data_IF_309096649249
#
_entry.id   IF_309096649249
#
_cell.length_a   1.000
_cell.length_b   1.000
_cell.length_c   1.000
_cell.angle_alpha   90.00
_cell.angle_beta   90.00
_cell.angle_gamma   90.00
#
_symmetry.space_group_name_H-M   'P 1'
#
loop_
_entity.id
_entity.type
_entity.pdbx_description
1 polymer ?
#
# COMPACT_ATOMS: atom_id res chain seq x y z
N UNK A 1 -66.63 -41.48 -4.31
CA UNK A 1 -65.51 -40.57 -5.58
C UNK A 1 -64.82 -40.01 -5.46
N UNK A 2 -63.46 -39.98 -4.82
CA UNK A 2 -62.41 -40.57 -5.72
C UNK A 2 -61.61 -39.17 -6.37
N UNK A 3 -60.11 -39.29 -5.49
CA UNK A 3 -59.14 -38.43 -6.11
C UNK A 3 -58.59 -38.50 -7.26
N UNK A 4 -58.14 -37.46 -8.04
CA UNK A 4 -57.45 -37.92 -9.39
C UNK A 4 -56.27 -36.61 -8.72
N UNK A 5 -54.99 -37.17 -7.95
CA UNK A 5 -54.04 -37.55 -8.96
C UNK A 5 -53.43 -36.40 -10.31
N UNK A 6 -52.57 -35.67 -10.08
CA UNK A 6 -50.91 -35.46 -10.81
C UNK A 6 -49.89 -35.44 -10.28
N UNK A 7 -49.29 -35.72 -10.89
CA UNK A 7 -47.48 -37.08 -10.56
C UNK A 7 -46.91 -35.53 -10.34
N UNK A 8 -45.69 -36.01 -9.58
CA UNK A 8 -44.31 -34.80 -9.39
C UNK A 8 -43.30 -35.61 -10.34
N UNK A 9 -42.86 -34.57 -10.42
CA UNK A 9 -41.85 -35.05 -11.00
C UNK A 9 -40.19 -34.85 -10.46
N UNK A 10 -40.03 -35.99 -10.20
CA UNK A 10 -38.46 -36.57 -9.11
C UNK A 10 -37.58 -35.26 -9.43
N UNK A 11 -36.70 -34.72 -8.59
CA UNK A 11 -35.53 -34.00 -8.81
C UNK A 11 -34.61 -34.94 -7.60
N UNK A 12 -33.49 -35.24 -8.42
CA UNK A 12 -32.51 -36.37 -7.83
C UNK A 12 -31.71 -35.50 -6.79
N UNK A 13 -31.58 -37.11 -5.89
CA UNK A 13 -31.08 -36.16 -4.57
C UNK A 13 -29.50 -36.17 -4.49
N UNK A 14 -28.97 -36.22 -6.10
CA UNK A 14 -27.69 -37.03 -5.57
C UNK A 14 -26.20 -35.12 -6.10
N UNK A 15 -26.40 -34.42 -5.53
CA UNK A 15 -25.19 -33.28 -5.50
C UNK A 15 -25.10 -32.47 -4.49
N UNK A 16 -25.57 -33.41 -3.48
CA UNK A 16 -25.05 -32.66 -2.31
C UNK A 16 -24.11 -33.63 -0.80
N UNK A 17 -22.88 -34.07 -0.99
CA UNK A 17 -22.51 -34.58 -0.60
C UNK A 17 -20.46 -34.47 -1.06
N UNK A 18 -20.20 -33.28 -1.84
CA UNK A 18 -18.50 -33.35 -1.44
C UNK A 18 -18.23 -32.22 -0.91
N UNK A 19 -18.16 -31.78 0.23
CA UNK A 19 -17.38 -30.92 1.24
C UNK A 19 -16.38 -32.05 2.40
N UNK A 20 -15.19 -32.42 1.38
CA UNK A 20 -14.17 -33.07 1.41
C UNK A 20 -13.54 -32.04 2.34
N UNK A 21 -12.77 -32.41 3.60
CA UNK A 21 -12.14 -32.33 4.59
C UNK A 21 -11.21 -31.41 3.76
N UNK A 22 -10.67 -30.18 4.35
CA UNK A 22 -9.80 -29.38 4.67
C UNK A 22 -8.82 -29.37 5.25
N UNK A 23 -8.67 -30.17 6.39
CA UNK A 23 -8.30 -30.04 7.65
C UNK A 23 -6.98 -30.63 7.68
N UNK A 24 -6.38 -30.70 6.91
CA UNK A 24 -4.68 -31.48 6.46
C UNK A 24 -4.11 -30.65 5.76
N UNK A 25 -4.69 -29.48 5.18
CA UNK A 25 -3.76 -28.62 4.22
C UNK A 25 -3.09 -27.48 5.05
N UNK A 26 -3.50 -27.25 6.44
CA UNK A 26 -2.93 -25.70 7.13
C UNK A 26 -1.77 -25.90 7.65
N UNK A 27 -1.02 -27.55 7.56
CA UNK A 27 0.04 -27.54 7.78
C UNK A 27 1.06 -27.27 6.34
N UNK A 28 1.23 -27.42 5.39
CA UNK A 28 1.81 -26.86 4.22
C UNK A 28 1.28 -25.36 4.22
N UNK A 29 0.27 -24.77 4.45
CA UNK A 29 0.38 -23.63 3.78
C UNK A 29 1.47 -22.83 5.40
N UNK A 30 1.41 -22.84 6.15
CA UNK A 30 2.47 -22.49 7.24
C UNK A 30 3.82 -22.16 6.71
N UNK A 31 3.63 -23.97 5.98
CA UNK A 31 5.51 -24.17 5.64
C UNK A 31 5.36 -23.55 4.13
N UNK A 32 5.20 -22.83 3.23
CA UNK A 32 5.21 -22.62 2.61
C UNK A 32 5.23 -21.15 2.65
N UNK A 33 4.51 -20.29 3.11
CA UNK A 33 4.80 -19.13 3.73
C UNK A 33 6.00 -18.70 4.34
N UNK A 34 6.67 -19.80 5.36
CA UNK A 34 8.14 -18.79 6.11
C UNK A 34 9.14 -19.70 4.64
N UNK A 35 9.14 -20.36 3.55
CA UNK A 35 9.36 -20.31 2.45
C UNK A 35 9.61 -19.26 1.69
N UNK A 36 8.59 -18.61 1.40
CA UNK A 36 8.45 -17.09 0.59
C UNK A 36 9.24 -16.19 1.25
N UNK A 37 9.29 -15.93 2.28
CA UNK A 37 9.57 -14.81 3.35
C UNK A 37 11.35 -15.69 2.76
N UNK A 38 12.16 -16.31 3.02
CA UNK A 38 13.26 -16.69 2.62
C UNK A 38 13.52 -16.34 1.09
N UNK A 39 12.90 -16.57 0.41
CA UNK A 39 13.36 -16.26 -1.25
C UNK A 39 12.89 -14.80 -1.52
N UNK A 40 12.51 -13.88 -0.69
CA UNK A 40 12.46 -12.82 -0.75
C UNK A 40 14.05 -11.95 -0.26
N UNK A 41 14.35 -12.30 0.91
CA UNK A 41 15.92 -12.02 1.37
C UNK A 41 17.12 -12.38 0.98
N UNK A 42 17.04 -13.55 0.29
CA UNK A 42 18.02 -13.96 -1.10
C UNK A 42 18.29 -12.94 -2.43
N UNK A 43 16.81 -12.34 -2.94
CA UNK A 43 16.83 -11.50 -4.27
C UNK A 43 17.78 -10.68 -3.92
N UNK A 44 17.07 -9.77 -2.93
CA UNK A 44 16.94 -8.06 -2.09
C UNK A 44 18.70 -8.13 -1.46
N UNK A 45 19.11 -9.50 -1.14
CA UNK A 45 20.80 -9.00 -0.58
C UNK A 45 21.79 -9.37 -1.56
N UNK A 46 21.44 -9.75 -2.78
CA UNK A 46 22.41 -9.86 -4.07
C UNK A 46 22.60 -8.13 -4.31
N UNK A 47 21.69 -7.48 -4.48
CA UNK A 47 20.92 -5.87 -4.53
C UNK A 47 21.85 -4.80 -4.01
N UNK A 48 22.19 -5.19 -2.85
CA UNK A 48 22.67 -4.59 -1.21
C UNK A 48 24.38 -4.52 -1.57
N UNK A 49 24.39 -5.36 -2.09
CA UNK A 49 26.12 -5.96 -1.97
C UNK A 49 26.93 -5.45 -2.99
N UNK A 50 25.85 -5.24 -4.29
CA UNK A 50 26.87 -5.22 -5.38
C UNK A 50 26.87 -3.28 -5.69
N UNK A 51 26.42 -2.95 -4.79
CA UNK A 51 26.33 -0.98 -4.41
C UNK A 51 27.39 -0.92 -3.62
N UNK A 52 27.61 -1.61 -2.31
CA UNK A 52 28.57 -1.30 -1.66
C UNK A 52 30.07 -1.18 -1.98
N UNK A 53 30.14 -2.47 -2.86
CA UNK A 53 31.99 -2.10 -3.87
C UNK A 53 32.18 -1.27 -4.32
N UNK A 54 31.16 -0.25 -5.08
CA UNK A 54 31.60 1.21 -6.05
C UNK A 54 31.93 2.35 -5.74
N UNK A 55 31.85 2.82 -4.43
CA UNK A 55 32.03 4.25 -4.43
C UNK A 55 32.34 4.21 -2.91
N UNK A 56 33.56 4.24 -2.61
CA UNK A 56 34.02 5.70 -1.74
C UNK A 56 34.25 6.83 -1.56
N UNK A 57 33.04 7.50 -0.71
CA UNK A 57 32.75 9.12 -1.10
C UNK A 57 34.17 9.96 -0.77
N UNK A 58 34.34 11.02 -1.47
CA UNK A 58 35.73 11.81 -1.09
C UNK A 58 35.14 12.94 -0.47
N UNK A 59 35.25 13.34 0.85
CA UNK A 59 34.84 13.92 1.99
C UNK A 59 35.21 15.16 1.78
N UNK A 60 34.27 16.62 1.50
CA UNK A 60 34.80 17.45 0.95
C UNK A 60 34.32 18.10 2.53
N UNK A 61 35.11 19.27 3.10
CA UNK A 61 34.92 19.54 4.16
C UNK A 61 33.64 21.05 4.33
N UNK A 62 32.44 20.47 4.69
CA UNK A 62 31.12 21.07 5.01
C UNK A 62 31.40 22.49 5.83
N UNK A 63 31.57 23.67 5.31
CA UNK A 63 31.60 24.79 5.71
C UNK A 63 30.38 25.49 6.96
N UNK A 64 30.29 25.66 8.04
CA UNK A 64 29.36 26.46 8.60
C UNK A 64 28.69 27.13 8.72
N UNK A 65 27.47 26.76 8.18
CA UNK A 65 25.88 27.35 7.90
C UNK A 65 25.57 28.36 8.93
N UNK A 66 25.44 30.07 8.85
CA UNK A 66 25.04 30.67 9.94
C UNK A 66 23.78 30.36 10.31
N UNK A 67 23.37 30.10 11.40
CA UNK A 67 21.93 30.40 12.69
C UNK A 67 21.52 31.32 12.87
N UNK A 68 20.18 31.49 12.18
CA UNK A 68 19.76 32.61 12.15
C UNK A 68 18.06 33.12 11.55
N UNK A 69 17.28 32.69 11.90
CA UNK A 69 15.50 32.98 11.15
C UNK A 69 14.68 32.50 11.80
N UNK A 70 13.98 33.34 12.90
CA UNK A 70 12.39 32.00 13.90
C UNK A 70 11.66 31.64 12.55
N UNK A 71 11.13 30.67 13.20
CA UNK A 71 9.97 29.93 12.29
C UNK A 71 8.59 30.88 12.24
N UNK A 72 8.68 31.42 11.50
CA UNK A 72 7.07 31.65 11.07
C UNK A 72 6.48 30.54 10.32
N UNK A 73 5.17 30.12 10.77
CA UNK A 73 4.76 29.17 10.01
C UNK A 73 4.33 29.50 9.22
N UNK A 74 4.93 28.87 8.10
CA UNK A 74 4.65 29.00 6.35
C UNK A 74 3.58 27.67 6.39
N UNK A 75 2.24 28.22 6.20
CA UNK A 75 1.43 27.66 5.31
C UNK A 75 1.63 26.97 4.59
N UNK A 76 1.61 25.53 4.61
CA UNK A 76 1.83 24.67 3.14
C UNK A 76 1.21 24.96 2.40
N UNK A 77 1.16 25.82 1.51
CA UNK A 77 0.14 25.45 0.19
C UNK A 77 -0.09 23.73 -0.16
N UNK A 78 -1.32 22.85 0.03
CA UNK A 78 -1.34 21.64 -0.52
C UNK A 78 -0.41 21.83 -2.08
N UNK A 79 -0.24 20.89 -1.84
CA UNK A 79 0.81 20.09 -3.61
C UNK A 79 -0.28 20.20 -4.39
N UNK A 80 -0.08 20.22 -5.87
CA UNK A 80 -0.91 20.85 -7.26
C UNK A 80 -1.58 19.32 -7.32
N UNK A 81 -1.07 18.03 -6.97
CA UNK A 81 -2.08 17.23 -7.49
C UNK A 81 -2.32 16.03 -6.38
N UNK A 82 -3.30 15.44 -6.30
CA UNK A 82 -3.45 14.06 -5.25
C UNK A 82 -2.89 12.87 -5.10
N UNK A 83 -2.59 12.57 -6.73
CA UNK A 83 -2.43 11.48 -6.91
C UNK A 83 -0.69 11.44 -7.15
N UNK A 84 -0.67 9.91 -7.01
CA UNK A 84 1.07 9.08 -6.49
C UNK A 84 0.75 7.99 -7.76
N UNK A 85 2.12 7.21 -7.77
CA UNK A 85 2.33 6.03 -8.24
C UNK A 85 3.07 4.71 -7.43
N UNK A 86 2.84 4.03 -7.10
CA UNK A 86 3.99 3.08 -6.67
C UNK A 86 4.68 2.12 -7.98
N UNK A 87 5.85 2.20 -7.24
CA UNK A 87 7.08 1.40 -8.64
C UNK A 87 7.23 0.58 -7.49
N UNK A 88 6.45 -0.78 -8.47
CA UNK A 88 6.72 -2.10 -8.04
C UNK A 88 8.43 -2.51 -8.69
N UNK A 89 8.66 -2.27 -9.49
CA UNK A 89 10.02 -2.17 -9.42
C UNK A 89 10.89 -1.38 -10.06
N UNK A 90 11.53 -0.93 -9.54
CA UNK A 90 12.47 0.64 -10.18
C UNK A 90 14.02 0.40 -10.88
N UNK A 91 13.16 0.69 -12.32
CA UNK A 91 14.47 0.04 -12.90
C UNK A 91 15.40 1.27 -13.68
N UNK A 92 15.04 3.16 -13.75
CA UNK A 92 15.52 3.73 -13.82
C UNK A 92 14.94 5.15 -13.03
N UNK A 93 15.70 6.18 -13.08
CA UNK A 93 15.22 7.08 -13.07
C UNK A 93 14.59 8.03 -13.92
N UNK A 94 14.66 7.93 -15.09
CA UNK A 94 14.24 8.00 -16.76
C UNK A 94 12.76 7.47 -16.46
N UNK A 95 12.54 6.00 -15.99
CA UNK A 95 11.61 5.28 -16.28
C UNK A 95 10.20 5.67 -15.03
N UNK A 96 10.95 6.28 -14.20
CA UNK A 96 10.31 7.28 -12.67
C UNK A 96 9.73 8.22 -13.35
N UNK A 97 10.21 9.08 -14.25
CA UNK A 97 10.23 10.54 -14.57
C UNK A 97 9.19 9.76 -15.78
N UNK A 98 8.88 9.11 -16.50
CA UNK A 98 7.99 8.80 -17.57
C UNK A 98 6.59 8.09 -17.40
N UNK A 99 6.82 7.49 -15.96
CA UNK A 99 5.46 6.85 -15.22
C UNK A 99 5.08 8.39 -14.71
N UNK A 100 5.18 9.41 -14.09
CA UNK A 100 4.97 10.10 -13.49
C UNK A 100 4.05 11.48 -14.25
N UNK A 101 5.00 11.52 -15.57
CA UNK A 101 4.90 12.74 -16.92
C UNK A 101 3.94 11.96 -17.65
N UNK A 102 2.84 10.44 -18.16
CA UNK A 102 2.31 9.92 -18.23
C UNK A 102 1.02 9.80 -17.95
N UNK A 103 1.06 9.49 -16.36
CA UNK A 103 0.06 9.13 -15.15
C UNK A 103 -0.62 10.90 -14.71
N UNK A 104 -0.34 11.78 -15.12
CA UNK A 104 -0.06 13.16 -14.42
C UNK A 104 -0.22 13.15 -12.90
N UNK A 105 0.63 12.15 -12.65
CA UNK A 105 1.28 11.87 -10.71
C UNK A 105 2.10 13.15 -10.52
N UNK A 106 2.23 13.36 -9.51
CA UNK A 106 3.77 14.41 -8.43
C UNK A 106 4.42 13.76 -7.68
N UNK A 107 3.64 12.34 -7.28
CA UNK A 107 4.52 11.68 -5.83
C UNK A 107 4.42 10.18 -6.58
N UNK A 108 5.79 9.23 -5.96
CA UNK A 108 6.09 7.81 -6.14
C UNK A 108 6.23 7.93 -4.66
N UNK A 109 6.02 6.06 -4.94
CA UNK A 109 6.49 5.82 -3.75
C UNK A 109 7.22 4.41 -4.59
N UNK A 110 8.07 3.73 -3.69
CA UNK A 110 8.71 2.08 -3.56
C UNK A 110 9.55 1.87 -2.59
N UNK A 111 9.34 0.53 -2.28
CA UNK A 111 8.86 -0.59 -1.34
C UNK A 111 11.07 -0.19 -0.96
N UNK A 112 11.39 -0.23 -1.84
CA UNK A 112 12.87 0.09 -1.47
C UNK A 112 13.98 1.48 -0.56
N UNK A 113 14.36 0.77 0.37
CA UNK A 113 14.54 1.52 1.90
C UNK A 113 14.58 2.90 1.57
N UNK A 114 14.66 4.04 2.20
CA UNK A 114 14.66 5.38 1.43
C UNK A 114 16.23 5.80 1.44
N UNK A 115 15.66 7.00 0.21
CA UNK A 115 16.91 6.99 -0.52
C UNK A 115 17.22 8.59 -0.86
N UNK A 116 18.20 9.09 -1.50
CA UNK A 116 17.91 10.49 -1.84
C UNK A 116 17.85 10.36 -3.78
N UNK A 117 18.28 9.79 -4.29
CA UNK A 117 18.28 9.25 -5.84
C UNK A 117 16.56 9.05 -5.93
N UNK A 118 16.68 9.20 -7.59
CA UNK A 118 14.96 9.57 -8.36
C UNK A 118 14.20 10.81 -8.22
N UNK A 119 13.56 11.23 -9.33
CA UNK A 119 12.85 12.28 -9.19
C UNK A 119 12.54 13.03 -8.09
N UNK A 120 11.91 14.17 -7.83
CA UNK A 120 11.10 14.87 -6.85
C UNK A 120 10.03 14.18 -6.69
N UNK A 121 9.91 14.11 -5.73
CA UNK A 121 7.90 13.44 -4.92
C UNK A 121 8.02 12.25 -4.65
N UNK A 122 9.25 12.21 -4.08
CA UNK A 122 9.66 10.65 -3.67
C UNK A 122 8.89 10.47 -2.29
N UNK A 123 8.04 9.68 -1.97
CA UNK A 123 7.44 9.29 -0.56
C UNK A 123 8.98 8.03 -0.44
N UNK A 124 9.21 8.34 0.80
CA UNK A 124 9.85 7.08 1.59
C UNK A 124 9.44 6.21 2.72
N UNK A 125 9.92 5.41 1.99
CA UNK A 125 9.09 4.06 3.14
C UNK A 125 10.36 3.35 3.94
N UNK A 126 9.79 3.56 5.34
CA UNK A 126 10.40 2.76 6.63
C UNK A 126 9.88 1.59 6.94
N UNK A 127 9.47 0.04 6.35
CA UNK A 127 9.21 -0.86 7.22
C UNK A 127 9.76 -1.25 8.95
N UNK A 128 8.81 -1.98 8.95
CA UNK A 128 8.78 -2.49 10.56
C UNK A 128 8.59 -3.66 11.03
N UNK A 129 8.64 -4.47 12.02
CA UNK A 129 8.72 -6.12 12.10
C UNK A 129 9.86 -6.77 11.80
N UNK A 130 9.60 -7.97 11.31
CA UNK A 130 10.83 -8.47 10.58
C UNK A 130 10.96 -8.19 9.27
N UNK A 131 10.59 -7.14 8.34
CA UNK A 131 11.20 -6.54 6.81
C UNK A 131 12.34 -5.54 7.42
N UNK A 132 12.11 -5.14 8.77
CA UNK A 132 13.06 -3.92 9.01
C UNK A 132 14.11 -3.73 8.46
N UNK A 133 14.49 -2.94 7.49
CA UNK A 133 15.55 -2.99 7.33
C UNK A 133 16.71 -2.00 8.25
N UNK A 134 17.81 -2.54 8.47
CA UNK A 134 18.76 -1.46 9.75
C UNK A 134 19.34 -0.48 9.11
N UNK A 135 18.70 0.60 9.29
CA UNK A 135 18.67 2.21 8.70
C UNK A 135 19.52 2.91 10.05
N UNK A 136 20.37 3.62 9.81
CA UNK A 136 20.67 3.96 11.18
C UNK A 136 20.27 5.09 10.98
N UNK A 137 20.11 6.06 12.40
CA UNK A 137 20.03 7.73 12.61
C UNK A 137 20.72 8.54 11.44
N UNK A 138 21.97 8.54 11.27
CA UNK A 138 22.68 9.06 10.41
C UNK A 138 22.45 8.87 8.59
N UNK A 139 21.77 7.74 8.53
CA UNK A 139 21.55 7.11 7.24
C UNK A 139 20.37 8.55 6.87
N UNK A 140 18.94 7.71 8.10
CA UNK A 140 17.49 8.90 7.70
C UNK A 140 18.13 10.60 8.04
N UNK A 141 18.83 11.00 8.85
CA UNK A 141 19.23 12.52 8.60
C UNK A 141 19.52 12.67 7.37
N UNK A 142 20.55 12.06 6.91
CA UNK A 142 21.17 12.36 5.41
C UNK A 142 19.77 12.47 4.64
N UNK A 143 19.26 11.71 3.81
CA UNK A 143 18.39 11.30 3.66
C UNK A 143 17.12 12.21 3.64
N UNK A 144 16.88 12.79 4.92
CA UNK A 144 16.04 14.04 5.07
C UNK A 144 16.25 15.78 4.65
N UNK A 145 17.43 15.53 4.67
CA UNK A 145 18.66 16.86 4.66
C UNK A 145 18.49 16.83 2.68
N UNK A 146 18.74 15.61 1.91
CA UNK A 146 18.72 15.65 0.65
C UNK A 146 17.29 15.72 0.41
N UNK A 147 16.36 15.16 0.69
CA UNK A 147 14.53 15.67 0.31
C UNK A 147 13.98 16.16 1.23
N UNK A 148 14.00 17.40 1.68
CA UNK A 148 13.08 17.98 2.68
C UNK A 148 12.01 18.01 1.90
N UNK A 149 10.85 17.84 2.95
CA UNK A 149 9.19 18.03 2.89
C UNK A 149 9.04 16.57 2.40
N UNK A 150 9.74 15.58 2.23
CA UNK A 150 8.95 14.31 2.28
C UNK A 150 8.03 13.61 2.97
N UNK A 151 7.61 12.81 2.48
CA UNK A 151 6.46 12.01 2.82
C UNK A 151 6.88 10.96 3.46
N UNK A 152 7.17 10.15 4.62
CA UNK A 152 7.73 9.11 5.22
C UNK A 152 6.91 8.48 5.35
N UNK A 153 6.54 6.76 4.91
CA UNK A 153 5.46 6.39 5.44
C UNK A 153 6.23 4.96 6.36
N UNK A 154 5.54 5.26 7.43
CA UNK A 154 6.18 4.13 8.57
C UNK A 154 5.21 2.91 8.62
N UNK A 155 6.49 2.03 8.49
CA UNK A 155 5.57 0.09 8.05
C UNK A 155 4.69 0.36 7.02
N UNK A 156 4.65 -1.02 6.41
CA UNK A 156 3.52 -1.61 5.48
C UNK A 156 2.94 -2.23 5.28
N UNK A 157 1.61 -2.61 5.89
CA UNK A 157 0.53 -3.49 5.81
C UNK A 157 1.04 -4.08 7.77
N UNK A 158 1.09 -3.30 8.66
CA UNK A 158 2.10 -3.78 9.51
C UNK A 158 1.04 -4.89 10.54
N UNK A 159 -0.09 -5.05 10.13
CA UNK A 159 -1.44 -6.15 10.46
C UNK A 159 -1.01 -7.45 10.10
N UNK A 160 -0.57 -7.57 8.41
CA UNK A 160 -0.80 -8.83 7.90
C UNK A 160 0.50 -9.38 8.16
N UNK A 161 0.58 -11.02 8.42
CA UNK A 161 1.79 -11.80 8.48
C UNK A 161 2.49 -11.86 7.09
N UNK A 162 3.79 -11.89 6.96
CA UNK A 162 4.31 -12.11 5.91
C UNK A 162 4.90 -10.51 5.30
N UNK A 163 4.39 -9.31 5.92
CA UNK A 163 4.27 -8.26 5.45
C UNK A 163 5.24 -7.68 7.26
N UNK A 164 4.88 -6.50 7.47
CA UNK A 164 5.59 -5.70 9.01
C UNK A 164 4.64 -6.22 9.74
N UNK A 165 4.01 -7.68 9.91
CA UNK A 165 3.87 -8.03 11.22
C UNK A 165 4.76 -9.07 11.76
N UNK A 166 5.14 -9.24 13.17
CA UNK A 166 5.86 -10.35 13.63
C UNK A 166 4.81 -10.96 13.80
N UNK A 167 4.64 -12.92 13.79
CA UNK A 167 3.83 -13.44 14.33
C UNK A 167 4.59 -14.28 15.27
N UNK A 168 6.03 -13.88 15.58
CA UNK A 168 6.47 -14.54 16.91
C UNK A 168 6.21 -13.42 18.50
N UNK A 169 5.46 -12.34 18.09
CA UNK A 169 4.70 -11.21 18.99
C UNK A 169 3.62 -11.36 19.13
N UNK A 170 3.12 -11.04 20.28
CA UNK A 170 1.46 -10.45 20.40
C UNK A 170 1.23 -8.94 19.64
N UNK A 171 0.17 -9.30 19.54
CA UNK A 171 -0.50 -7.83 19.25
C UNK A 171 0.12 -6.19 19.57
N UNK A 172 -0.11 -6.23 21.05
CA UNK A 172 0.42 -5.35 21.56
C UNK A 172 2.01 -5.19 22.09
N UNK A 173 2.82 -6.42 21.54
CA UNK A 173 4.25 -6.25 21.33
C UNK A 173 4.48 -5.69 19.83
N UNK A 174 3.74 -6.14 19.18
CA UNK A 174 3.77 -5.60 17.29
C UNK A 174 3.36 -4.37 17.43
N UNK A 175 2.36 -3.83 18.04
CA UNK A 175 1.79 -2.18 18.21
C UNK A 175 3.54 -1.51 18.74
N UNK A 176 3.73 -1.82 20.00
CA UNK A 176 4.73 -1.09 20.60
C UNK A 176 6.15 -1.30 19.53
N UNK A 177 6.45 -2.26 19.00
CA UNK A 177 7.60 -2.09 18.29
C UNK A 177 7.19 -1.12 17.45
N UNK A 178 6.19 -1.05 16.75
CA UNK A 178 5.75 -0.27 15.29
C UNK A 178 6.05 0.91 15.88
N UNK A 179 5.48 1.62 16.83
CA UNK A 179 5.73 3.00 17.55
C UNK A 179 6.91 3.20 17.76
N UNK A 180 7.52 2.42 18.61
CA UNK A 180 9.07 3.04 18.76
C UNK A 180 9.86 3.19 17.65
N UNK A 181 9.38 2.36 16.56
CA UNK A 181 10.18 2.44 15.33
C UNK A 181 9.66 3.63 14.51
N UNK A 182 8.45 4.15 14.61
CA UNK A 182 7.92 5.61 14.32
C UNK A 182 8.94 6.84 15.29
N UNK A 183 8.78 6.77 16.81
CA UNK A 183 9.27 7.57 17.49
C UNK A 183 10.85 8.00 16.70
N UNK A 184 11.75 6.75 16.86
CA UNK A 184 13.10 6.61 16.42
C UNK A 184 13.66 7.69 15.67
N UNK A 185 12.43 7.20 14.27
CA UNK A 185 12.86 7.30 12.47
C UNK A 185 12.17 9.27 12.33
N UNK A 186 11.24 9.68 13.69
CA UNK A 186 10.71 10.74 13.67
C UNK A 186 11.98 11.64 13.90
N UNK A 187 12.19 11.02 15.17
CA UNK A 187 13.52 11.68 15.79
C UNK A 187 14.55 12.10 14.99
N UNK A 188 14.98 11.30 14.54
CA UNK A 188 15.83 11.39 13.33
C UNK A 188 15.68 12.35 12.07
N UNK A 189 14.73 12.00 11.90
CA UNK A 189 14.02 12.90 10.24
C UNK A 189 13.85 14.34 10.76
N UNK A 190 13.39 14.80 11.80
CA UNK A 190 12.63 16.38 12.10
C UNK A 190 14.11 17.09 12.48
N UNK A 191 14.72 16.10 12.94
CA UNK A 191 15.70 17.14 13.35
C UNK A 191 17.18 17.77 11.96
N UNK A 192 16.75 16.98 10.81
CA UNK A 192 17.63 17.16 9.84
C UNK A 192 16.46 17.87 8.81
N UNK A 193 15.47 17.33 9.11
CA UNK A 193 14.10 18.19 7.35
C UNK A 193 12.73 18.88 8.99
N UNK A 194 12.69 19.71 9.12
CA UNK A 194 11.51 20.48 10.14
C UNK A 194 10.58 20.53 9.65
N UNK A 195 10.21 19.98 7.97
CA UNK A 195 9.07 20.00 7.15
C UNK A 195 8.90 18.59 6.82
N UNK A 196 9.53 18.00 7.16
CA UNK A 196 9.43 16.55 7.21
C UNK A 196 7.63 16.03 7.30
N UNK A 197 7.09 15.16 6.84
CA UNK A 197 5.78 14.53 7.35
C UNK A 197 5.41 13.28 7.51
N UNK A 198 4.76 12.98 8.42
CA UNK A 198 4.94 11.35 9.02
C UNK A 198 3.64 10.38 8.46
N UNK A 199 3.51 9.55 7.76
CA UNK A 199 2.53 8.61 7.51
C UNK A 199 2.49 7.11 8.74
N UNK A 200 1.30 7.37 9.24
CA UNK A 200 1.50 6.37 10.20
C UNK A 200 -0.08 4.94 10.18
N UNK A 201 0.05 3.81 10.45
CA UNK A 201 -1.30 3.06 10.23
C UNK A 201 -0.57 2.12 9.27
N UNK A 202 -1.09 2.19 7.81
CA UNK A 202 -0.37 2.09 6.42
C UNK A 202 -1.44 0.53 6.46
N UNK A 203 -2.41 -0.06 7.03
CA UNK A 203 -3.38 -0.98 7.39
C UNK A 203 -3.80 -1.17 6.34
N UNK A 204 -4.02 -2.81 5.97
CA UNK A 204 -5.02 -3.27 5.34
C UNK A 204 -5.77 -4.08 5.75
N UNK A 205 -7.19 -3.97 5.31
CA UNK A 205 -8.51 -4.69 5.67
C UNK A 205 -9.01 -3.99 6.73
N UNK A 206 -9.24 -2.79 6.93
CA UNK A 206 -9.39 -1.70 8.00
C UNK A 206 -10.62 -2.43 9.31
N UNK A 207 -12.07 -2.53 8.51
CA UNK A 207 -12.97 -3.40 8.85
C UNK A 207 -13.16 -4.40 8.13
N UNK A 208 -13.12 -4.46 6.48
CA UNK A 208 -13.36 -5.75 5.99
C UNK A 208 -12.88 -7.17 7.21
N UNK A 209 -13.41 -7.74 6.74
CA UNK A 209 -12.73 -9.24 7.01
C UNK A 209 -12.35 -9.63 5.36
N UNK A 210 -11.32 -10.14 5.40
CA UNK A 210 -10.39 -10.60 4.56
C UNK A 210 -11.32 -12.31 4.53
N UNK A 211 -12.17 -12.37 3.68
CA UNK A 211 -12.38 -13.80 3.53
C UNK A 211 -11.41 -14.29 2.69
N UNK A 212 -11.02 -15.60 3.54
CA UNK A 212 -9.83 -16.12 2.77
C UNK A 212 -8.24 -16.19 3.16
N UNK A 213 -8.24 -14.64 4.17
CA UNK A 213 -7.05 -14.96 4.51
C UNK A 213 -6.71 -15.39 6.28
N UNK A 214 -6.19 -16.30 6.03
CA UNK A 214 -5.83 -17.39 7.58
C UNK A 214 -4.83 -16.51 7.95
N UNK A 215 -4.88 -16.09 9.45
CA UNK A 215 -4.43 -15.08 10.35
C UNK A 215 -3.99 -13.59 10.22
N UNK A 216 -4.92 -13.47 9.21
CA UNK A 216 -4.65 -11.80 9.60
C UNK A 216 -5.57 -11.00 10.68
N UNK A 217 -4.75 -10.30 11.13
CA UNK A 217 -5.47 -9.57 11.88
C UNK A 217 -6.29 -8.30 11.75
N UNK A 218 -7.47 -7.48 12.10
CA UNK A 218 -8.13 -6.76 11.21
C UNK A 218 -7.15 -5.18 11.44
N UNK A 219 -7.19 -4.69 10.03
CA UNK A 219 -6.48 -2.79 10.64
C UNK A 219 -6.69 -2.35 11.39
N UNK A 220 -8.40 -1.87 12.01
CA UNK A 220 -8.98 -1.33 13.16
C UNK A 220 -8.30 -2.14 14.52
N UNK A 221 -8.30 -3.27 14.84
CA UNK A 221 -7.82 -4.26 16.01
C UNK A 221 -6.02 -3.23 16.13
N UNK A 222 -5.62 -3.25 15.16
CA UNK A 222 -3.65 -3.30 15.33
C UNK A 222 -3.90 -1.65 15.33
N UNK A 223 -4.58 -1.09 14.46
CA UNK A 223 -4.42 0.50 15.12
C UNK A 223 -4.92 1.03 16.79
N UNK A 224 -6.07 0.25 16.98
CA UNK A 224 -6.72 0.79 18.06
C UNK A 224 -5.33 -0.19 19.40
N UNK A 225 -4.32 -1.01 19.19
CA UNK A 225 -3.60 -1.46 19.81
C UNK A 225 -2.15 -0.49 19.32
N UNK A 226 -2.30 0.06 18.50
CA UNK A 226 -1.37 1.29 18.26
C UNK A 226 -1.39 2.86 18.72
N UNK A 227 -3.05 3.15 18.71
CA UNK A 227 -2.97 4.23 19.92
C UNK A 227 -3.20 3.61 21.22
N UNK A 228 -2.88 2.05 21.70
CA UNK A 228 -2.88 2.32 23.12
C UNK A 228 -1.34 2.42 23.90
N UNK A 229 -0.19 1.91 22.70
CA UNK A 229 0.94 1.68 22.66
C UNK A 229 1.67 3.19 22.45
N UNK A 230 1.22 4.16 21.78
CA UNK A 230 1.63 5.89 21.27
C UNK A 230 1.30 6.32 23.01
N UNK A 231 -0.29 6.14 23.42
CA UNK A 231 -0.70 7.42 24.34
C UNK A 231 -1.03 8.94 23.65
N UNK A 232 -1.09 9.49 24.29
CA UNK A 232 -1.90 10.94 24.08
C UNK A 232 -0.78 11.77 24.27
N UNK A 233 -0.71 13.09 23.99
CA UNK A 233 -1.17 13.01 22.15
C UNK A 233 -0.10 12.97 21.17
N UNK A 234 -0.72 11.98 20.14
CA UNK A 234 -0.20 12.35 18.94
C UNK A 234 0.88 13.34 18.25
N UNK A 235 1.62 12.94 17.90
CA UNK A 235 2.23 14.03 16.93
C UNK A 235 1.88 14.98 16.09
N UNK A 236 1.60 16.21 15.98
CA UNK A 236 0.66 17.05 14.97
C UNK A 236 1.07 16.78 13.31
N UNK A 237 2.51 16.65 13.49
CA UNK A 237 3.22 15.98 11.94
C UNK A 237 2.40 14.87 11.22
N UNK A 238 1.91 14.03 11.83
CA UNK A 238 1.15 12.74 12.06
C UNK A 238 -0.02 12.59 10.90
N UNK A 239 0.16 12.22 9.86
CA UNK A 239 -0.99 11.86 8.99
C UNK A 239 -0.98 10.26 9.10
N UNK A 240 -2.42 9.60 8.67
CA UNK A 240 -3.03 8.53 8.10
C UNK A 240 -3.01 7.74 7.77
N UNK A 241 -2.46 6.66 7.21
CA UNK A 241 -2.06 5.98 6.26
C UNK A 241 -3.26 4.81 6.22
N UNK A 242 -3.18 4.35 4.75
CA UNK A 242 -4.57 2.95 4.72
C UNK A 242 -4.11 2.62 3.46
N UNK A 243 -3.96 1.06 3.66
CA UNK A 243 -4.40 0.21 1.75
C UNK A 243 -5.46 -0.22 1.80
N UNK A 244 -6.13 0.72 1.03
CA UNK A 244 -7.52 0.22 0.43
C UNK A 244 -7.86 -0.50 -0.80
N UNK A 245 -7.79 -1.81 -0.52
CA UNK A 245 -7.85 -2.71 -1.38
C UNK A 245 -9.14 -3.35 -1.32
N UNK A 246 -10.28 -3.68 -2.01
CA UNK A 246 -10.95 -5.07 -1.90
C UNK A 246 -10.25 -6.18 -2.38
N UNK A 247 -10.58 -7.09 -0.84
CA UNK A 247 -9.75 -8.59 -0.42
C UNK A 247 -10.78 -9.30 -0.24
N UNK A 248 -11.45 -9.97 -1.02
CA UNK A 248 -12.29 -11.15 -1.00
C UNK A 248 -12.20 -12.09 -1.86
N UNK A 249 -11.67 -13.43 -1.27
CA UNK A 249 -11.15 -14.43 -1.92
C UNK A 249 -12.56 -15.49 -2.35
N UNK A 250 -13.52 -15.06 -1.74
CA UNK A 250 -14.61 -15.71 -2.07
C UNK A 250 -15.33 -14.66 -3.25
N UNK A 251 -15.10 -14.04 -3.63
CA UNK A 251 -15.77 -12.99 -4.31
C UNK A 251 -15.23 -12.41 -5.59
N UNK A 252 -14.63 -13.04 -6.54
CA UNK A 252 -13.69 -12.43 -7.18
C UNK A 252 -14.54 -12.31 -8.86
N UNK A 253 -13.78 -11.35 -9.62
CA UNK A 253 -12.90 -10.09 -9.40
C UNK A 253 -13.56 -9.60 -8.01
N UNK A 254 -12.11 -9.09 -7.82
CA UNK A 254 -12.01 -7.50 -6.69
C UNK A 254 -12.15 -6.34 -7.31
N UNK A 255 -13.40 -6.16 -8.10
CA UNK A 255 -13.80 -4.86 -8.21
C UNK A 255 -15.24 -4.40 -7.73
N UNK A 256 -15.18 -4.77 -6.62
CA UNK A 256 -16.50 -3.91 -6.02
C UNK A 256 -15.96 -2.75 -4.97
N UNK A 257 -16.28 -1.64 -5.63
CA UNK A 257 -15.55 -0.64 -5.70
C UNK A 257 -16.41 -0.18 -4.45
N UNK A 258 -17.72 -0.40 -3.92
CA UNK A 258 -18.50 0.26 -2.95
C UNK A 258 -17.71 -0.44 -1.48
N UNK A 259 -17.28 -1.71 -1.44
CA UNK A 259 -15.99 -1.76 -0.33
C UNK A 259 -15.39 -1.15 -0.38
N UNK A 260 -14.50 -1.04 -1.01
CA UNK A 260 -13.17 0.28 -0.88
C UNK A 260 -13.70 1.76 -0.66
N UNK A 261 -14.79 1.89 -1.12
CA UNK A 261 -14.87 3.35 -0.07
C UNK A 261 -15.54 3.06 0.79
N UNK A 262 -16.40 2.08 1.69
CA UNK A 262 -16.69 1.98 2.94
C UNK A 262 -15.55 1.94 3.59
N UNK A 263 -14.72 1.48 3.33
CA UNK A 263 -13.22 0.97 4.14
C UNK A 263 -12.68 2.19 4.41
N UNK A 264 -12.69 3.33 3.47
CA UNK A 264 -12.28 4.32 3.74
C UNK A 264 -12.54 5.20 4.24
N UNK A 265 -14.47 5.47 4.34
CA UNK A 265 -15.02 5.49 5.49
C UNK A 265 -14.61 5.60 6.63
N UNK A 266 -15.04 4.12 6.91
CA UNK A 266 -14.65 3.98 8.11
C UNK A 266 -13.33 4.06 9.12
N UNK A 267 -12.40 4.07 7.95
CA UNK A 267 -11.64 4.29 8.44
C UNK A 267 -11.01 5.96 9.08
N UNK A 268 -11.74 7.05 8.13
CA UNK A 268 -11.98 8.23 8.28
C UNK A 268 -12.72 8.98 9.74
N UNK A 269 -14.05 7.71 9.74
CA UNK A 269 -14.58 7.69 10.98
C UNK A 269 -13.94 7.77 12.15
N UNK A 270 -12.91 6.56 12.20
CA UNK A 270 -11.68 6.42 13.23
C UNK A 270 -10.90 6.93 13.52
N UNK A 271 -10.33 7.98 12.50
CA UNK A 271 -9.28 8.74 12.54
C UNK A 271 -10.25 10.14 13.58
N UNK A 272 -11.57 10.50 13.55
CA UNK A 272 -12.16 11.37 13.69
C UNK A 272 -12.64 11.13 15.24
N UNK A 273 -12.21 9.79 15.74
CA UNK A 273 -12.63 9.66 16.79
C UNK A 273 -11.77 9.66 17.99
N UNK A 274 -10.21 9.55 17.65
CA UNK A 274 -8.85 9.91 17.87
C UNK A 274 -9.02 11.70 18.91
N UNK A 275 -8.55 11.56 20.13
CA UNK A 275 -8.02 12.87 20.80
C UNK A 275 -7.05 13.71 19.62
N UNK A 276 -7.51 14.75 19.56
CA UNK A 276 -6.94 15.80 18.48
C UNK A 276 -6.52 15.51 17.10
N UNK A 277 -7.11 14.24 16.66
CA UNK A 277 -6.88 14.00 15.16
C UNK A 277 -8.04 14.38 14.42
N UNK A 278 -9.30 14.95 14.92
CA UNK A 278 -10.50 14.95 14.41
C UNK A 278 -9.79 16.25 12.73
N UNK A 279 -10.74 16.12 11.88
CA UNK A 279 -10.41 16.55 10.22
C UNK A 279 -8.71 15.59 10.05
N UNK A 280 -7.57 15.47 10.68
CA UNK A 280 -6.19 15.24 10.51
C UNK A 280 -6.31 14.81 8.75
N UNK A 281 -5.35 14.96 8.20
CA UNK A 281 -5.57 14.53 6.63
C UNK A 281 -5.18 13.43 6.86
N UNK A 282 -5.75 12.15 5.76
CA UNK A 282 -5.17 10.68 5.52
C UNK A 282 -4.55 10.40 4.27
N UNK A 283 -3.72 9.50 4.38
CA UNK A 283 -2.90 9.31 2.70
C UNK A 283 -3.60 8.16 2.86
N UNK A 284 -4.00 7.35 1.33
CA UNK A 284 -4.69 5.98 0.79
C UNK A 284 -2.84 5.72 0.24
N UNK A 285 -2.00 5.00 1.04
CA UNK A 285 -0.62 4.62 0.31
C UNK A 285 -0.39 3.70 -0.19
N UNK A 286 -2.22 3.01 -0.44
CA UNK A 286 -1.74 1.93 -1.91
C UNK A 286 -3.35 1.77 -1.56
N UNK A 287 -3.91 1.62 -3.27
CA UNK A 287 -4.97 1.46 -3.94
C UNK A 287 -4.64 0.67 -4.72
N UNK A 288 -5.45 -0.03 -5.63
CA UNK A 288 -6.10 -0.84 -6.82
C UNK A 288 -7.09 -2.27 -6.60
N UNK A 289 -6.56 -3.11 -7.70
CA UNK A 289 -7.33 -4.24 -7.83
C UNK A 289 -6.17 -4.95 -7.45
N UNK A 290 -6.42 -6.02 -6.31
CA UNK A 290 -5.38 -7.17 -6.25
C UNK A 290 -5.62 -8.40 -7.33
N UNK A 291 -6.86 -8.81 -7.58
CA UNK A 291 -7.32 -9.73 -8.72
C UNK A 291 -8.91 -9.68 -9.78
N UNK A 292 -8.60 -8.76 -10.74
CA UNK A 292 -9.59 -9.31 -12.03
C UNK A 292 -9.34 -10.26 -12.72
N UNK A 293 -8.99 -10.98 -12.26
CA UNK A 293 -9.75 -12.48 -12.71
C UNK A 293 -11.29 -13.16 -12.29
N UNK A 294 -11.95 -13.73 -12.59
CA UNK A 294 -13.25 -14.39 -12.44
C UNK A 294 -13.10 -15.71 -11.24
N UNK A 295 -11.79 -15.99 -11.82
CA UNK A 295 -11.84 -16.99 -10.74
C UNK A 295 -9.89 -17.47 -10.34
N UNK A 296 -9.82 -17.91 -9.42
CA UNK A 296 -8.07 -18.36 -9.32
C UNK A 296 -8.24 -19.81 -8.94
N UNK A 297 -6.79 -20.14 -9.43
CA UNK A 297 -6.43 -21.79 -9.37
C UNK A 297 -5.29 -21.77 -8.37
N UNK A 298 -5.05 -22.45 -7.69
CA UNK A 298 -3.78 -22.77 -6.87
C UNK A 298 -3.23 -23.88 -7.63
N UNK A 299 -1.77 -23.87 -7.93
CA UNK A 299 -0.90 -25.02 -8.65
C UNK A 299 0.44 -24.71 -7.62
N UNK A 300 0.62 -26.00 -6.52
CA UNK A 300 1.76 -25.67 -5.66
C UNK A 300 1.15 -24.66 -4.61
N UNK A 301 2.33 -23.75 -4.51
CA UNK A 301 2.48 -22.17 -3.95
C UNK A 301 2.18 -21.04 -4.74
N UNK A 302 1.78 -21.36 -6.41
CA UNK A 302 1.40 -20.73 -7.02
C UNK A 302 0.06 -20.27 -7.27
N UNK A 303 -0.47 -19.09 -7.57
CA UNK A 303 -1.70 -18.53 -7.89
C UNK A 303 -1.57 -18.26 -9.71
N UNK A 304 -2.75 -18.45 -9.94
CA UNK A 304 -3.19 -18.01 -11.80
C UNK A 304 -4.67 -17.98 -11.97
N UNK A 305 -5.30 -17.17 -12.99
CA UNK A 305 -6.46 -17.18 -13.36
C UNK A 305 -7.45 -18.25 -13.64
N UNK A 306 -6.69 -19.31 -13.77
CA UNK A 306 -7.06 -20.80 -14.35
C UNK A 306 -7.27 -20.73 -15.77
N UNK A 307 -6.70 -19.59 -16.50
CA UNK A 307 -6.52 -19.71 -17.92
C UNK A 307 -8.22 -18.79 -18.30
N UNK A 308 -8.70 -18.04 -17.17
CA UNK A 308 -9.58 -16.65 -17.13
C UNK A 308 -9.09 -15.39 -18.19
N UNK A 309 -9.52 -14.73 -18.89
CA UNK A 309 -8.65 -13.28 -18.72
C UNK A 309 -9.51 -13.02 -17.92
N UNK A 310 -8.51 -11.73 -17.62
CA UNK A 310 -9.07 -10.35 -16.42
C UNK A 310 -10.22 -9.73 -17.07
N UNK A 311 -10.87 -9.52 -16.10
CA UNK A 311 -11.79 -9.02 -16.28
C UNK A 311 -11.63 -7.25 -16.42
N UNK A 312 -11.07 -6.94 -17.78
CA UNK A 312 -10.58 -5.65 -18.07
C UNK A 312 -11.84 -4.20 -18.03
N UNK A 313 -12.70 -4.60 -18.07
CA UNK A 313 -13.70 -3.94 -17.77
C UNK A 313 -14.44 -3.39 -16.64
N UNK A 314 -14.59 -4.77 -15.89
CA UNK A 314 -14.40 -4.69 -14.64
C UNK A 314 -13.63 -3.34 -13.41
N UNK A 315 -12.43 -4.18 -13.72
CA UNK A 315 -11.08 -3.26 -13.23
C UNK A 315 -11.26 -1.80 -14.18
N UNK A 316 -11.53 -1.43 -15.08
CA UNK A 316 -12.10 -0.03 -15.51
C UNK A 316 -12.77 0.88 -15.15
N UNK A 317 -14.35 0.16 -14.62
CA UNK A 317 -15.44 0.97 -14.20
C UNK A 317 -15.17 1.30 -12.72
N UNK A 318 -14.07 0.13 -12.26
CA UNK A 318 -13.50 0.13 -10.48
C UNK A 318 -13.13 1.27 -11.12
N UNK A 319 -11.69 1.63 -11.10
CA UNK A 319 -10.62 3.48 -11.55
C UNK A 319 -11.41 3.98 -11.77
N UNK A 320 -12.31 4.13 -12.29
CA UNK A 320 -13.42 5.39 -13.23
C UNK A 320 -13.99 5.82 -11.92
N UNK A 321 -14.93 4.62 -10.99
CA UNK A 321 -15.68 5.28 -10.09
C UNK A 321 -14.82 5.76 -9.05
N UNK A 322 -13.78 4.76 -8.55
CA UNK A 322 -13.12 4.92 -7.28
C UNK A 322 -12.47 6.60 -6.97
N UNK A 323 -11.54 6.61 -8.60
CA UNK A 323 -10.79 8.25 -8.79
C UNK A 323 -11.69 9.37 -8.63
N UNK A 324 -12.70 8.85 -9.34
CA UNK A 324 -13.83 10.04 -9.37
C UNK A 324 -14.65 10.58 -8.46
N UNK A 325 -14.64 9.36 -7.44
CA UNK A 325 -15.15 9.24 -5.72
C UNK A 325 -14.17 10.13 -5.09
N UNK A 326 -12.59 9.94 -5.01
CA UNK A 326 -11.82 10.48 -4.53
C UNK A 326 -11.38 11.81 -4.55
N UNK A 327 -11.61 12.13 -6.27
CA UNK A 327 -11.46 13.67 -6.12
C UNK A 327 -13.20 14.44 -5.37
N UNK A 328 -13.98 13.96 -5.83
CA UNK A 328 -15.66 14.53 -5.15
C UNK A 328 -15.31 14.75 -3.73
N UNK A 329 -14.66 13.84 -3.41
CA UNK A 329 -14.91 13.78 -1.25
C UNK A 329 -13.60 14.06 -0.80
N UNK A 330 -12.67 14.34 -1.52
CA UNK A 330 -11.21 14.97 -1.18
C UNK A 330 -11.51 15.77 0.15
N UNK A 331 -11.83 16.96 0.28
CA UNK A 331 -11.85 17.97 0.85
C UNK A 331 -12.94 17.74 2.31
N UNK A 332 -14.22 17.13 1.80
CA UNK A 332 -15.30 16.17 3.13
C UNK A 332 -14.58 15.34 3.95
N UNK A 333 -13.91 14.59 3.47
CA UNK A 333 -13.12 13.15 3.66
C UNK A 333 -11.72 13.28 4.48
N UNK A 334 -11.06 14.76 4.57
CA UNK A 334 -9.45 15.09 4.42
C UNK A 334 -8.77 14.26 3.98
N UNK A 335 -9.03 14.11 2.70
CA UNK A 335 -8.30 12.74 1.94
C UNK A 335 -6.90 13.77 1.15
N UNK A 336 -5.87 13.72 1.45
CA UNK A 336 -4.59 14.26 0.92
C UNK A 336 -4.25 14.38 -0.57
N UNK A 337 -4.10 12.83 -0.24
CA UNK A 337 -3.91 12.03 -1.65
C UNK A 337 -4.10 10.72 -1.39
N UNK A 338 -3.39 9.87 -2.42
CA UNK A 338 -3.31 8.43 -2.57
C UNK A 338 -2.39 8.06 -3.60
N UNK A 339 -1.85 6.62 -3.60
CA UNK A 339 -0.93 6.11 -4.71
C UNK A 339 -1.62 4.91 -4.94
N UNK A 340 -1.70 4.93 -6.44
CA UNK A 340 -2.31 3.55 -7.52
C UNK A 340 -0.83 2.59 -7.34
N UNK A 341 -1.32 1.13 -6.81
CA UNK A 341 -0.54 0.14 -7.09
C UNK A 341 -1.37 -0.57 -8.55
N UNK A 342 0.02 -0.90 -9.45
CA UNK A 342 0.96 -1.02 -9.44
C UNK A 342 1.14 -0.33 -10.75
N UNK A 343 2.25 0.41 -11.20
CA UNK A 343 2.86 1.09 -12.05
C UNK A 343 3.16 0.28 -13.12
N UNK A 344 3.81 -1.25 -13.32
CA UNK A 344 3.33 -1.76 -14.08
C UNK A 344 2.81 -3.06 -13.76
N UNK A 345 2.47 -4.54 -14.85
CA UNK A 345 2.53 -5.86 -14.36
C UNK A 345 3.90 -6.46 -14.16
N UNK A 346 3.98 -6.34 -12.82
CA UNK A 346 4.70 -7.43 -11.97
C UNK A 346 3.93 -8.63 -11.13
N UNK A 347 3.88 -9.70 -11.21
CA UNK A 347 3.34 -10.56 -10.77
C UNK A 347 4.08 -11.11 -9.49
N UNK A 348 3.03 -10.77 -7.96
CA UNK A 348 3.48 -11.53 -6.62
C UNK A 348 4.68 -12.73 -6.88
N UNK A 349 5.81 -13.22 -6.39
CA UNK A 349 6.37 -13.95 -6.22
C UNK A 349 5.58 -15.48 -5.89
N UNK A 350 3.91 -15.43 -5.66
CA UNK A 350 3.50 -16.45 -5.50
C UNK A 350 2.68 -16.51 -6.17
N UNK A 351 2.52 -15.10 -7.99
CA UNK A 351 2.04 -15.31 -8.76
C UNK A 351 2.20 -15.72 -10.50
N UNK A 352 1.58 -16.69 -10.87
CA UNK A 352 2.20 -16.79 -12.51
C UNK A 352 2.05 -15.61 -13.48
N UNK A 353 1.04 -15.15 -13.15
CA UNK A 353 0.07 -14.23 -14.14
C UNK A 353 -0.35 -13.31 -13.19
N UNK A 354 -0.18 -11.50 -13.31
CA UNK A 354 -0.52 -10.46 -12.94
C UNK A 354 -2.11 -10.16 -12.70
N UNK A 355 -2.65 -10.03 -11.97
CA UNK A 355 -4.09 -9.88 -11.66
C UNK A 355 -4.49 -8.36 -11.53
N UNK A 356 -3.66 -7.79 -11.62
CA UNK A 356 -4.28 -6.17 -10.92
C UNK A 356 -3.90 -5.08 -11.91
N UNK A 357 -3.75 -3.74 -11.75
CA UNK A 357 -3.42 -3.23 -12.42
C UNK A 357 -2.05 -2.69 -12.81
N UNK A 358 -2.32 -2.95 -13.96
CA UNK A 358 -0.66 -2.29 -15.01
C UNK A 358 -0.93 -0.46 -15.43
N UNK A 359 -0.48 0.22 -14.86
CA UNK A 359 -0.43 1.59 -15.59
C UNK A 359 -0.17 1.97 -16.68
N UNK A 360 1.51 0.97 -17.13
CA UNK A 360 2.06 0.99 -18.68
C UNK A 360 2.27 -0.31 -18.44
N UNK A 361 2.74 -0.45 -19.80
CA UNK A 361 3.26 -1.25 -20.42
C UNK A 361 3.85 -2.59 -20.39
N UNK A 362 5.16 -1.56 -19.61
CA UNK A 362 6.84 -2.09 -19.21
C UNK A 362 7.17 -1.11 -18.27
N UNK A 363 8.36 -1.48 -17.81
CA UNK A 363 8.96 -0.87 -16.60
C UNK A 363 10.29 -0.26 -17.58
N UNK A 364 10.34 0.00 -18.47
CA UNK A 364 11.23 0.44 -19.41
C UNK A 364 10.72 2.32 -19.38
N UNK A 365 12.05 3.07 -19.64
CA UNK A 365 11.56 4.39 -20.00
C UNK A 365 10.88 4.93 -20.72
N UNK A 366 10.55 4.27 -22.09
CA UNK A 366 9.85 4.31 -23.05
C UNK A 366 8.99 3.72 -22.79
N UNK A 367 7.95 3.09 -21.86
CA UNK A 367 7.00 2.66 -21.34
C UNK A 367 5.53 3.47 -21.85
N UNK A 368 5.04 2.81 -22.39
CA UNK A 368 3.16 3.46 -23.00
C UNK A 368 2.66 3.25 -22.14
N UNK A 369 1.51 4.07 -21.26
CA UNK A 369 -0.02 3.82 -20.70
C UNK A 369 -0.45 2.42 -21.42
N UNK A 370 -0.95 1.64 -20.10
CA UNK A 370 -2.05 0.92 -20.50
C UNK A 370 -3.42 1.39 -20.63
N UNK A 371 -4.32 0.15 -21.38
CA UNK A 371 -5.75 0.94 -21.16
C UNK A 371 -6.10 0.97 -19.35
N UNK A 372 -5.70 1.08 -18.50
CA UNK A 372 -5.72 1.56 -17.57
C UNK A 372 -4.87 2.62 -17.02
N UNK A 373 -3.72 2.67 -16.97
CA UNK A 373 -2.89 4.25 -17.48
C UNK A 373 -3.39 5.18 -18.05
N UNK A 374 -4.60 5.18 -19.55
CA UNK A 374 -5.15 5.79 -19.98
C UNK A 374 -6.15 6.75 -18.92
N UNK A 375 -7.09 5.61 -18.72
CA UNK A 375 -7.97 5.92 -17.73
C UNK A 375 -7.90 6.94 -16.75
N UNK A 376 -6.70 6.37 -15.69
CA UNK A 376 -6.04 7.40 -14.40
C UNK A 376 -5.29 8.99 -15.04
N UNK A 377 -4.78 8.65 -16.32
CA UNK A 377 -4.05 10.37 -16.96
C UNK A 377 -5.56 11.53 -17.16
N UNK A 378 -6.38 10.71 -17.77
CA UNK A 378 -7.88 11.25 -18.11
C UNK A 378 -8.38 11.66 -16.59
N UNK A 379 -8.51 11.53 -15.71
CA UNK A 379 -8.72 11.29 -14.53
C UNK A 379 -8.17 12.54 -13.95
N UNK A 380 -6.86 12.37 -13.60
CA UNK A 380 -6.01 12.95 -13.09
C UNK A 380 -6.11 14.66 -14.19
N UNK A 381 -6.05 14.59 -15.39
CA UNK A 381 -6.28 15.52 -15.83
C UNK A 381 -7.18 16.25 -15.97
N UNK A 382 -8.60 16.08 -15.89
CA UNK A 382 -9.72 16.48 -15.37
C UNK A 382 -10.08 17.41 -14.38
N UNK A 383 -9.15 17.23 -13.61
CA UNK A 383 -9.23 18.12 -11.97
C UNK A 383 -8.24 19.00 -11.99
N UNK A 384 -7.69 19.21 -13.05
CA UNK A 384 -6.36 20.68 -12.98
C UNK A 384 -7.71 21.61 -13.77
N UNK A 385 -8.63 21.75 -14.18
CA UNK A 385 -9.57 22.59 -14.77
C UNK A 385 -10.31 23.35 -14.22
N UNK A 386 -10.51 23.74 -12.66
CA UNK A 386 -11.57 23.98 -12.14
C UNK A 386 -10.80 25.55 -12.01
N UNK A 387 -11.14 26.60 -12.45
CA UNK A 387 -10.48 28.13 -12.06
C UNK A 387 -11.12 28.45 -10.77
#
# INVERSE_FOLDING_TARGET
>A
MSLTNHTAVGQDPTLLSRRGSWLSGGLVLVTVFLALVLAWELVTSDWVEDRARSSRPTVVPIGRAPQGAMAGSVALTRSSAPTGIVMAAVTSEEAITNALIQTNATNWLSYAPPGDSGPAGRAQMIRTGPNRASLSAEVLRSVAAARPGSLWIIGNEPNVVGQDFDPALDLAENAANYIRTFRDARAAIIDADPSARFVLGNVLNFDATCTGCEGQISGRAFLDAVVTAHGDPFPVDAVWGLHAYEIDWDNLPTVRVDQTIREIGSFREFVNTLPGQAGKPIILTELGVIWGFPQLCWEGDQISGCGHALDGDGVGRYLETLIAWLHAHRDSMSIEGWFLFANFANPEPFAVEYGGIALLDSPHKDATLSRFGRIVARLNASTVAVP
#
